data_IF_793637808795
#
_entry.id   IF_793637808795
#
_cell.length_a   1.000
_cell.length_b   1.000
_cell.length_c   1.000
_cell.angle_alpha   90.00
_cell.angle_beta   90.00
_cell.angle_gamma   90.00
#
_symmetry.space_group_name_H-M   'P 1'
#
loop_
_entity.id
_entity.type
_entity.pdbx_description
1 polymer ?
#
# COMPACT_ATOMS: atom_id res chain seq x y z
N UNK A 1 -33.85 11.02 12.70
CA UNK A 1 -32.47 10.44 13.60
C UNK A 1 -32.31 9.17 13.27
N UNK A 2 -33.22 8.64 14.05
CA UNK A 2 -32.91 7.03 14.77
C UNK A 2 -33.39 5.99 13.83
N UNK A 3 -33.62 6.08 12.55
CA UNK A 3 -33.82 4.99 11.53
C UNK A 3 -32.55 4.70 11.21
N UNK A 4 -31.66 5.89 10.91
CA UNK A 4 -30.09 6.11 10.27
C UNK A 4 -29.19 5.32 11.05
N UNK A 5 -29.19 5.45 12.40
CA UNK A 5 -28.69 5.06 13.41
C UNK A 5 -28.90 3.37 13.66
N UNK A 6 -30.04 3.35 13.62
CA UNK A 6 -30.25 1.74 13.99
C UNK A 6 -29.92 1.25 12.84
N UNK A 7 -30.31 1.58 11.56
CA UNK A 7 -29.72 0.55 10.81
C UNK A 7 -28.35 0.59 10.14
N UNK A 8 -27.27 2.01 10.62
CA UNK A 8 -25.63 1.67 10.73
C UNK A 8 -25.74 0.69 11.98
N UNK A 9 -26.05 0.70 13.16
CA UNK A 9 -25.80 0.10 14.07
C UNK A 9 -25.93 -1.86 13.89
N UNK A 10 -27.20 -1.86 13.04
CA UNK A 10 -27.65 -3.60 12.97
C UNK A 10 -26.46 -4.17 12.10
N UNK A 11 -26.25 -3.35 10.86
CA UNK A 11 -25.09 -3.58 9.77
C UNK A 11 -23.79 -3.90 10.46
N UNK A 12 -23.57 -3.51 11.52
CA UNK A 12 -21.94 -3.37 12.14
C UNK A 12 -22.03 -4.79 12.43
N UNK A 13 -23.38 -5.14 12.99
CA UNK A 13 -23.66 -6.93 13.62
C UNK A 13 -23.31 -7.68 12.74
N UNK A 14 -23.08 -7.45 11.21
CA UNK A 14 -22.62 -8.30 10.59
C UNK A 14 -21.47 -8.24 9.66
N UNK A 15 -20.58 -7.38 10.12
CA UNK A 15 -19.36 -7.00 10.18
C UNK A 15 -17.92 -7.83 10.88
N UNK A 16 -17.13 -7.99 10.45
CA UNK A 16 -16.12 -8.77 10.89
C UNK A 16 -15.14 -7.90 12.07
N UNK A 17 -14.96 -8.06 13.62
CA UNK A 17 -13.72 -7.37 14.15
C UNK A 17 -12.61 -7.27 13.03
N UNK A 18 -12.28 -5.78 13.29
CA UNK A 18 -11.63 -5.39 12.81
C UNK A 18 -11.23 -4.41 11.14
N UNK A 19 -12.51 -5.23 10.86
CA UNK A 19 -13.04 -4.21 9.37
C UNK A 19 -13.03 -2.41 9.61
N UNK A 20 -12.48 -2.37 9.28
CA UNK A 20 -13.06 -0.66 8.22
C UNK A 20 -14.20 -0.20 8.07
N UNK A 21 -14.64 0.89 8.73
CA UNK A 21 -15.98 1.25 7.97
C UNK A 21 -16.09 2.96 7.54
N UNK A 22 -16.54 2.96 7.13
CA UNK A 22 -16.61 4.60 6.63
C UNK A 22 -17.87 4.98 6.43
N UNK A 23 -18.30 6.48 6.39
CA UNK A 23 -19.33 7.22 6.14
C UNK A 23 -19.81 7.40 4.80
N UNK A 24 -19.36 6.80 3.25
CA UNK A 24 -19.69 6.46 2.12
C UNK A 24 -20.39 5.17 2.23
N UNK A 25 -20.36 4.05 3.25
CA UNK A 25 -20.87 2.27 3.15
C UNK A 25 -22.08 2.73 3.50
N UNK A 26 -22.43 3.94 3.96
CA UNK A 26 -23.96 4.15 4.23
C UNK A 26 -24.93 5.29 3.54
N UNK A 27 -24.27 5.77 1.96
CA UNK A 27 -24.76 6.43 1.41
C UNK A 27 -26.03 6.31 1.02
N UNK A 28 -27.13 6.79 0.87
CA UNK A 28 -28.44 6.73 0.97
C UNK A 28 -29.22 6.23 1.76
N UNK A 29 -28.79 6.22 3.06
CA UNK A 29 -29.13 5.65 4.51
C UNK A 29 -29.30 6.95 5.21
N UNK A 30 -29.38 8.18 4.60
CA UNK A 30 -29.27 9.02 5.25
C UNK A 30 -28.68 10.28 4.92
N UNK A 31 -28.85 11.70 5.49
CA UNK A 31 -27.63 13.22 4.84
C UNK A 31 -26.51 12.91 6.09
N UNK A 32 -25.52 13.14 4.60
CA UNK A 32 -24.07 13.43 5.62
C UNK A 32 -24.12 13.49 6.81
N UNK A 33 -25.06 14.60 7.47
CA UNK A 33 -25.01 14.93 8.68
C UNK A 33 -25.06 13.80 9.82
N UNK A 34 -26.36 12.89 9.37
CA UNK A 34 -27.06 12.00 9.86
C UNK A 34 -26.26 10.96 9.96
N UNK A 35 -25.46 10.59 9.25
CA UNK A 35 -24.73 9.35 8.97
C UNK A 35 -23.38 10.02 10.25
N UNK A 36 -23.14 10.50 9.77
CA UNK A 36 -21.78 11.25 10.34
C UNK A 36 -22.49 11.45 11.98
N UNK A 37 -23.23 11.99 12.71
CA UNK A 37 -23.73 12.00 13.46
C UNK A 37 -23.82 10.38 14.44
N UNK A 38 -24.66 9.27 13.85
CA UNK A 38 -24.47 8.08 13.67
C UNK A 38 -23.60 7.17 14.31
N UNK A 39 -22.51 8.05 13.63
CA UNK A 39 -21.13 7.10 13.46
C UNK A 39 -20.77 7.83 14.66
N UNK A 40 -20.26 9.07 15.19
CA UNK A 40 -20.18 9.46 16.57
C UNK A 40 -20.44 9.13 17.77
N UNK A 41 -21.81 8.73 17.29
CA UNK A 41 -22.95 8.00 18.42
C UNK A 41 -22.26 6.56 18.60
N UNK A 42 -22.02 6.03 17.75
CA UNK A 42 -21.71 4.27 17.53
C UNK A 42 -20.46 4.55 18.33
N UNK A 43 -19.13 5.34 18.13
CA UNK A 43 -18.15 5.48 18.87
C UNK A 43 -18.21 5.97 19.98
N UNK A 44 -19.38 7.22 20.50
CA UNK A 44 -19.43 7.22 21.94
C UNK A 44 -19.99 5.72 22.65
N UNK A 45 -20.49 4.82 22.00
CA UNK A 45 -21.38 3.78 22.64
C UNK A 45 -20.41 2.60 22.67
N UNK A 46 -18.97 3.00 22.17
CA UNK A 46 -17.67 1.51 22.48
C UNK A 46 -17.95 1.14 21.52
N UNK A 47 -18.78 1.10 20.55
CA UNK A 47 -19.06 -0.41 19.64
C UNK A 47 -18.07 0.18 18.07
N UNK A 48 -18.15 1.41 17.71
CA UNK A 48 -17.08 1.60 17.01
C UNK A 48 -15.27 2.45 17.77
N UNK A 49 -14.14 2.63 16.91
CA UNK A 49 -13.19 3.72 16.97
C UNK A 49 -13.26 4.38 15.61
N UNK A 50 -12.74 5.07 16.29
CA UNK A 50 -12.12 6.62 15.43
C UNK A 50 -10.34 6.07 15.12
N UNK A 51 -10.19 6.11 13.95
CA UNK A 51 -8.86 5.67 13.29
C UNK A 51 -8.38 7.42 13.15
N UNK A 52 -9.02 7.75 11.54
CA UNK A 52 -8.86 9.19 11.30
C UNK A 52 -10.54 10.03 10.79
N UNK A 53 -9.84 10.76 10.58
CA UNK A 53 -11.88 11.82 10.04
C UNK A 53 -11.75 11.25 8.95
N UNK A 54 -13.26 10.60 8.88
CA UNK A 54 -14.08 9.53 8.26
C UNK A 54 -13.42 7.84 8.03
N UNK A 55 -12.80 7.89 8.29
CA UNK A 55 -11.82 6.11 8.81
C UNK A 55 -12.35 5.83 10.62
N UNK A 56 -12.96 4.71 10.85
CA UNK A 56 -13.58 3.91 11.46
C UNK A 56 -12.99 2.53 11.34
N UNK A 57 -13.33 1.78 12.33
CA UNK A 57 -12.95 0.33 12.97
C UNK A 57 -14.21 -0.10 13.31
N UNK A 58 -14.08 -1.60 13.73
CA UNK A 58 -14.64 -2.41 14.73
C UNK A 58 -13.62 -2.73 15.82
N UNK A 59 -13.65 -2.62 16.67
CA UNK A 59 -12.37 -3.16 18.06
C UNK A 59 -12.57 -4.42 17.74
N UNK A 60 -11.35 -5.01 17.57
CA UNK A 60 -10.72 -6.47 17.78
C UNK A 60 -10.31 -6.70 18.56
N UNK A 61 -10.64 -7.26 19.46
CA UNK A 61 -9.59 -7.92 20.94
C UNK A 61 -8.73 -9.45 20.44
N UNK A 62 -7.59 -9.06 20.47
CA UNK A 62 -6.93 -10.28 20.55
C UNK A 62 -6.55 -10.79 22.07
N UNK A 63 -6.58 -11.86 22.43
CA UNK A 63 -6.43 -12.60 24.11
C UNK A 63 -4.94 -11.87 24.41
N UNK A 64 -3.92 -11.66 23.60
CA UNK A 64 -2.68 -11.81 24.18
C UNK A 64 -1.80 -9.91 24.27
N UNK A 65 -2.27 -9.81 22.85
CA UNK A 65 -2.14 -8.32 22.18
C UNK A 65 -3.11 -7.35 22.89
N UNK A 66 -4.04 -7.50 23.33
CA UNK A 66 -5.03 -6.66 23.55
C UNK A 66 -5.71 -6.00 22.56
N UNK A 67 -6.17 -4.77 22.06
CA UNK A 67 -6.95 -4.20 20.81
C UNK A 67 -6.13 -4.37 19.63
N UNK A 68 -6.44 -4.77 18.83
CA UNK A 68 -5.67 -4.70 17.22
C UNK A 68 -6.31 -3.71 16.58
N UNK A 69 -5.78 -2.31 16.32
CA UNK A 69 -5.44 -1.39 15.29
C UNK A 69 -5.31 -1.80 13.96
N UNK A 70 -5.90 -1.31 12.94
CA UNK A 70 -5.76 -1.42 11.97
C UNK A 70 -4.69 -0.53 11.51
N UNK A 71 -3.24 -1.19 10.67
CA UNK A 71 -1.81 -0.46 10.27
C UNK A 71 -2.53 0.65 8.80
N UNK A 72 -1.60 1.40 9.12
CA UNK A 72 -1.66 2.51 7.92
C UNK A 72 -2.13 1.97 6.22
N UNK A 73 -0.98 1.26 6.50
CA UNK A 73 -1.12 0.59 4.75
C UNK A 73 -2.50 -0.40 4.33
N UNK A 74 -2.70 -1.23 5.28
CA UNK A 74 -4.43 -1.77 5.59
C UNK A 74 -5.14 -0.54 4.97
N UNK A 75 -5.16 0.25 6.13
CA UNK A 75 -6.36 1.49 5.48
C UNK A 75 -6.19 1.96 3.95
N UNK A 76 -4.77 2.30 3.67
CA UNK A 76 -4.82 2.78 2.25
C UNK A 76 -5.20 1.72 1.70
N UNK A 77 -4.77 0.59 1.24
CA UNK A 77 -5.51 -0.75 0.70
C UNK A 77 -7.20 -0.68 0.54
N UNK A 78 -7.19 -0.42 1.58
CA UNK A 78 -8.73 -0.72 1.94
C UNK A 78 -9.62 0.54 1.26
N UNK A 79 -8.78 1.93 1.45
CA UNK A 79 -9.50 3.24 0.58
C UNK A 79 -9.62 3.00 -0.42
N UNK A 80 -8.36 2.95 -1.44
CA UNK A 80 -8.37 2.45 -2.99
C UNK A 80 -8.91 1.26 -3.43
N UNK A 81 -9.34 0.11 -2.85
CA UNK A 81 -10.26 -0.90 -3.02
C UNK A 81 -11.94 -0.30 -2.93
N UNK A 82 -11.92 0.29 -2.15
CA UNK A 82 -13.34 1.25 -2.14
C UNK A 82 -13.47 2.12 -2.90
N UNK A 83 -12.54 2.74 -3.55
CA UNK A 83 -12.78 4.04 -4.32
C UNK A 83 -12.38 3.20 -5.72
N UNK A 84 -12.20 2.27 -5.61
CA UNK A 84 -11.65 1.43 -7.30
C UNK A 84 -10.75 2.37 -7.79
N UNK A 85 -9.52 2.40 -7.04
CA UNK A 85 -8.76 3.37 -7.80
C UNK A 85 -7.77 2.40 -7.75
N UNK A 86 -6.46 2.63 -8.08
CA UNK A 86 -4.90 2.02 -7.34
C UNK A 86 -3.86 2.77 -7.34
N UNK A 87 -3.32 2.26 -6.16
CA UNK A 87 -2.34 2.41 -5.43
C UNK A 87 -0.80 1.49 -5.62
N UNK A 88 0.26 2.66 -5.43
CA UNK A 88 1.67 1.79 -5.63
C UNK A 88 2.28 2.37 -4.81
N UNK A 89 2.87 1.63 -3.79
CA UNK A 89 4.18 2.38 -3.22
C UNK A 89 5.14 3.07 -3.45
N UNK A 90 5.70 4.29 -3.27
CA UNK A 90 6.82 4.57 -4.23
C UNK A 90 7.81 6.03 -2.74
N UNK A 91 8.95 6.18 -3.09
CA UNK A 91 9.88 6.97 -2.50
C UNK A 91 10.73 5.80 -1.13
N UNK A 92 10.56 6.16 -0.01
CA UNK A 92 11.00 5.35 0.84
C UNK A 92 10.63 4.40 1.39
N UNK A 93 9.01 4.26 0.84
CA UNK A 93 8.24 3.57 1.55
C UNK A 93 8.18 2.26 0.51
N UNK A 94 8.42 2.81 -0.85
CA UNK A 94 9.01 1.56 -1.69
C UNK A 94 10.27 0.43 -1.26
N UNK A 95 11.27 1.41 -1.19
CA UNK A 95 12.69 1.12 -0.04
C UNK A 95 12.08 0.24 0.72
N UNK A 96 11.84 0.29 1.81
CA UNK A 96 11.36 -0.03 3.06
C UNK A 96 10.51 -1.53 2.61
N UNK A 97 9.70 -1.36 2.10
CA UNK A 97 8.88 -2.66 1.16
C UNK A 97 9.60 -3.44 0.82
N UNK A 98 10.78 -3.61 0.25
CA UNK A 98 11.75 -4.58 -0.99
C UNK A 98 12.37 -5.09 0.77
N UNK A 99 12.97 -4.62 1.75
CA UNK A 99 14.09 -4.53 2.55
C UNK A 99 15.29 -3.89 2.04
N UNK A 100 15.16 -2.92 1.23
CA UNK A 100 16.45 -2.14 0.96
C UNK A 100 16.61 -1.05 1.74
N UNK A 101 15.90 -0.85 2.92
CA UNK A 101 16.24 -0.28 4.14
C UNK A 101 15.41 -0.70 5.15
N UNK A 102 16.24 -0.49 6.50
CA UNK A 102 15.38 -0.41 7.65
C UNK A 102 14.79 0.29 8.77
N UNK A 103 14.96 1.46 7.68
CA UNK A 103 14.19 2.61 8.28
C UNK A 103 12.87 2.61 8.21
N UNK A 104 11.96 2.43 8.84
CA UNK A 104 10.93 2.57 9.17
C UNK A 104 10.00 3.93 8.71
N UNK A 105 9.77 4.07 7.31
CA UNK A 105 8.98 6.21 7.31
C UNK A 105 7.50 6.15 7.68
N UNK A 106 7.60 7.31 8.40
CA UNK A 106 6.87 8.14 8.81
C UNK A 106 5.63 8.42 8.04
N UNK A 107 5.92 8.24 7.02
CA UNK A 107 5.33 9.01 5.82
C UNK A 107 5.35 7.94 4.40
N UNK A 108 3.96 7.42 4.26
CA UNK A 108 4.01 6.71 3.42
C UNK A 108 3.44 6.96 2.39
N UNK A 109 4.30 7.04 1.11
CA UNK A 109 3.39 7.69 -0.44
C UNK A 109 2.81 6.82 -1.26
N UNK A 110 1.72 6.92 -1.93
CA UNK A 110 1.32 5.42 -2.54
C UNK A 110 1.17 6.80 -3.95
N UNK A 111 1.78 6.58 -5.40
CA UNK A 111 1.33 6.83 -6.82
C UNK A 111 -0.15 6.35 -6.58
N UNK A 112 -1.01 7.35 -6.86
CA UNK A 112 -2.40 7.06 -7.55
C UNK A 112 -3.25 7.52 -9.04
N UNK A 113 -3.96 6.63 -9.52
CA UNK A 113 -4.49 7.11 -10.48
C UNK A 113 -6.08 7.90 -9.73
N UNK A 114 -6.59 8.07 -8.60
CA UNK A 114 -7.69 8.63 -7.47
C UNK A 114 -6.75 10.10 -7.36
N UNK A 115 -8.33 10.65 -6.36
CA UNK A 115 -8.64 11.95 -6.42
C UNK A 115 -7.10 11.97 -5.07
N UNK A 116 -6.14 13.03 -5.29
CA UNK A 116 -4.98 13.22 -4.46
C UNK A 116 -5.67 13.59 -2.55
N UNK A 117 -5.02 12.78 -1.62
CA UNK A 117 -5.50 12.71 -0.33
C UNK A 117 -4.39 12.59 0.58
N UNK A 118 -4.12 13.02 1.95
CA UNK A 118 -3.34 13.03 3.15
C UNK A 118 -4.36 12.80 4.04
N UNK A 119 -3.87 11.68 4.99
CA UNK A 119 -4.55 11.90 6.20
C UNK A 119 -3.27 10.78 7.10
N UNK A 120 -3.99 10.36 8.75
CA UNK A 120 -2.62 10.28 9.56
C UNK A 120 -3.18 9.14 10.28
N UNK A 121 -2.29 8.02 10.31
CA UNK A 121 -3.30 6.85 10.57
C UNK A 121 -2.14 6.60 12.02
N UNK A 122 -2.35 6.98 13.83
CA UNK A 122 -1.03 7.17 14.80
C UNK A 122 -0.38 7.94 14.20
N UNK A 123 1.50 7.24 14.62
CA UNK A 123 2.20 8.76 14.14
C UNK A 123 2.56 8.52 12.51
N UNK A 124 1.88 7.38 11.99
CA UNK A 124 2.14 7.94 10.23
C UNK A 124 1.50 8.43 9.25
N UNK A 125 2.46 9.31 8.92
CA UNK A 125 0.67 10.28 7.61
C UNK A 125 1.08 9.41 6.50
N UNK A 126 -0.10 8.95 5.63
CA UNK A 126 -0.92 8.51 4.25
C UNK A 126 -0.77 9.42 3.32
N UNK A 127 -0.12 9.71 2.20
CA UNK A 127 -0.46 10.39 1.08
C UNK A 127 -0.29 10.09 -0.60
N UNK A 128 -1.38 9.92 -0.72
CA UNK A 128 -2.02 9.33 -2.37
C UNK A 128 -1.46 10.69 -3.26
N UNK A 129 -0.58 10.27 -4.26
CA UNK A 129 0.10 11.20 -5.06
C UNK A 129 -0.67 10.81 -6.69
N UNK A 130 -1.54 11.81 -6.99
CA UNK A 130 -1.82 11.07 -8.95
C UNK A 130 -0.88 11.16 -9.33
N UNK A 131 -1.02 10.35 -10.01
CA UNK A 131 0.02 9.97 -11.79
C UNK A 131 -0.46 9.87 -12.65
N UNK A 132 0.25 9.44 -13.83
CA UNK A 132 -0.15 9.04 -15.33
C UNK A 132 -0.67 7.20 -15.19
N UNK A 133 -1.45 7.11 -16.10
CA UNK A 133 -1.78 5.66 -16.04
C UNK A 133 -0.65 4.61 -16.55
N UNK A 134 0.71 5.17 -17.45
CA UNK A 134 1.66 4.91 -17.48
C UNK A 134 2.52 4.01 -16.61
N UNK A 135 2.55 5.11 -14.99
CA UNK A 135 3.24 4.60 -14.36
C UNK A 135 2.68 3.77 -13.44
N UNK A 136 1.28 3.51 -13.35
CA UNK A 136 0.69 2.71 -12.54
C UNK A 136 0.22 1.42 -13.28
N UNK A 137 0.86 1.11 -14.46
CA UNK A 137 0.55 -0.26 -15.75
C UNK A 137 1.05 -1.11 -15.45
N UNK A 138 2.09 -0.85 -14.45
CA UNK A 138 3.33 -2.11 -14.24
C UNK A 138 1.97 -3.31 -13.40
N UNK A 139 2.76 -4.53 -13.85
CA UNK A 139 1.42 -5.63 -13.72
C UNK A 139 2.08 -6.50 -12.59
N UNK A 140 3.63 -7.22 -11.88
CA UNK A 140 4.41 -7.77 -11.18
C UNK A 140 4.78 -6.63 -9.92
N UNK A 141 4.31 -7.42 -8.50
CA UNK A 141 4.31 -6.39 -7.47
C UNK A 141 5.70 -6.52 -7.30
N UNK A 142 6.61 -7.27 -7.58
CA UNK A 142 8.01 -7.39 -6.79
C UNK A 142 8.31 -6.15 -7.98
N UNK A 143 8.55 -6.41 -9.29
CA UNK A 143 8.97 -5.71 -10.57
C UNK A 143 8.60 -4.46 -10.59
N UNK A 144 7.14 -4.10 -10.10
CA UNK A 144 6.61 -2.80 -10.13
C UNK A 144 7.51 -1.80 -9.03
N UNK A 145 7.22 -2.40 -8.05
CA UNK A 145 7.86 -1.71 -6.53
C UNK A 145 9.28 -1.40 -7.15
N UNK A 146 10.29 -2.38 -7.32
CA UNK A 146 11.91 -2.23 -7.73
C UNK A 146 11.99 -1.07 -8.81
N UNK A 147 10.99 -0.63 -9.58
CA UNK A 147 10.68 0.65 -10.44
C UNK A 147 10.83 1.85 -9.60
N UNK A 148 10.18 1.90 -8.68
CA UNK A 148 9.60 2.65 -7.61
C UNK A 148 10.74 2.80 -6.59
N UNK A 149 12.02 2.26 -6.15
CA UNK A 149 12.69 2.26 -5.40
C UNK A 149 13.59 2.31 -6.29
N UNK A 150 14.24 2.22 -7.57
CA UNK A 150 15.19 2.78 -8.15
C UNK A 150 14.94 3.88 -8.56
N UNK A 151 13.75 4.57 -8.95
CA UNK A 151 13.38 6.30 -8.80
C UNK A 151 13.76 6.73 -7.61
N UNK A 152 13.73 6.23 -6.45
CA UNK A 152 14.27 6.89 -5.45
C UNK A 152 15.21 7.24 -4.83
N UNK A 153 16.67 5.99 -5.30
CA UNK A 153 17.67 5.92 -5.05
C UNK A 153 18.57 6.55 -5.62
N UNK A 154 17.92 7.17 -7.22
CA UNK A 154 18.96 7.92 -7.87
C UNK A 154 19.83 6.54 -8.77
N UNK A 155 19.67 5.93 -9.57
CA UNK A 155 20.87 4.98 -10.05
C UNK A 155 21.73 4.42 -10.04
N UNK A 156 22.87 6.07 -9.91
CA UNK A 156 24.17 6.02 -9.39
C UNK A 156 24.38 6.28 -7.81
N UNK A 157 23.35 5.63 -7.36
CA UNK A 157 23.94 5.68 -5.61
C UNK A 157 24.09 3.74 -5.32
N UNK A 158 23.68 2.98 -6.14
CA UNK A 158 23.43 1.50 -5.60
C UNK A 158 24.93 0.72 -5.54
N UNK A 159 25.03 0.53 -4.34
CA UNK A 159 26.06 -0.26 -3.96
C UNK A 159 25.93 -2.00 -4.50
N UNK A 160 26.50 -2.81 -4.45
CA UNK A 160 27.22 -3.92 -5.08
C UNK A 160 26.02 -4.66 -3.97
N UNK A 161 25.59 -4.84 -2.60
CA UNK A 161 24.87 -5.06 -1.61
C UNK A 161 23.25 -4.62 -1.77
N UNK A 162 23.21 -3.64 -2.32
CA UNK A 162 21.61 -3.52 -3.17
C UNK A 162 21.70 -4.02 -4.19
N UNK A 163 22.70 -3.95 -5.03
CA UNK A 163 22.48 -4.57 -6.62
C UNK A 163 21.71 -5.98 -5.97
N UNK A 164 22.42 -6.89 -5.32
CA UNK A 164 22.30 -8.28 -5.33
C UNK A 164 20.65 -8.53 -4.50
N UNK A 165 20.15 -7.57 -3.80
CA UNK A 165 19.61 -8.02 -3.31
C UNK A 165 17.90 -7.56 -4.29
N UNK A 166 18.39 -6.60 -4.82
CA UNK A 166 17.83 -6.18 -6.32
C UNK A 166 17.44 -7.19 -7.54
N UNK A 167 18.70 -7.93 -7.90
CA UNK A 167 18.33 -8.93 -8.49
C UNK A 167 17.54 -10.24 -7.80
N UNK A 168 18.20 -10.45 -6.58
CA UNK A 168 17.25 -12.14 -5.57
C UNK A 168 15.87 -11.34 -5.83
N UNK A 169 15.38 -10.27 -5.71
CA UNK A 169 14.01 -9.41 -5.94
C UNK A 169 13.34 -10.18 -6.96
N UNK A 170 14.36 -9.81 -7.98
CA UNK A 170 13.21 -9.76 -9.19
C UNK A 170 13.57 -11.16 -9.97
N UNK A 171 14.09 -11.90 -9.59
CA UNK A 171 13.84 -13.28 -10.08
C UNK A 171 12.93 -14.23 -8.92
N UNK A 172 12.41 -13.42 -8.37
CA UNK A 172 11.14 -14.04 -7.67
C UNK A 172 9.82 -13.72 -7.94
N UNK A 173 10.44 -12.78 -9.37
CA UNK A 173 9.19 -12.19 -10.20
C UNK A 173 8.80 -13.26 -11.78
N UNK A 174 7.66 -13.22 -12.20
CA UNK A 174 6.97 -13.96 -13.12
C UNK A 174 8.16 -13.49 -14.85
N UNK A 175 8.65 -14.40 -15.39
CA UNK A 175 9.43 -13.38 -16.44
C UNK A 175 8.30 -12.85 -17.24
N UNK A 176 7.11 -12.87 -17.47
CA UNK A 176 6.27 -12.21 -18.20
C UNK A 176 6.20 -10.66 -17.13
N UNK A 177 5.69 -10.97 -16.05
CA UNK A 177 5.60 -9.60 -15.64
C UNK A 177 6.98 -8.84 -15.44
N UNK A 178 7.55 -9.32 -15.24
CA UNK A 178 9.23 -8.55 -15.29
C UNK A 178 9.61 -8.04 -16.97
N UNK A 179 9.25 -8.94 -17.72
CA UNK A 179 9.41 -8.20 -19.33
C UNK A 179 8.48 -6.77 -19.41
N UNK A 180 7.37 -7.14 -19.40
CA UNK A 180 6.47 -6.23 -19.37
C UNK A 180 6.87 -4.80 -18.44
N UNK A 181 7.30 -5.20 -17.38
CA UNK A 181 7.25 -4.16 -16.44
C UNK A 181 8.93 -3.27 -16.20
N UNK A 182 9.45 -3.80 -16.76
CA UNK A 182 10.86 -3.28 -17.17
C UNK A 182 10.68 -2.56 -18.54
N UNK A 183 9.68 -3.33 -19.79
CA UNK A 183 9.25 -2.22 -20.98
C UNK A 183 8.73 -1.05 -20.69
N UNK A 184 7.92 -0.37 -19.46
CA UNK A 184 7.63 0.76 -18.91
C UNK A 184 8.40 1.85 -18.16
N UNK A 185 9.37 1.21 -17.31
CA UNK A 185 10.41 1.83 -16.82
C UNK A 185 11.07 3.12 -17.49
N UNK A 186 11.40 4.00 -16.78
CA UNK A 186 12.44 5.12 -17.09
C UNK A 186 13.79 4.72 -17.98
N UNK A 187 14.14 4.70 -19.27
CA UNK A 187 15.37 4.62 -19.85
C UNK A 187 16.60 3.94 -18.62
N UNK A 188 16.91 4.98 -17.77
CA UNK A 188 18.26 4.81 -17.16
C UNK A 188 17.50 3.11 -16.05
N UNK A 189 16.42 3.26 -15.60
CA UNK A 189 16.26 2.21 -15.10
C UNK A 189 15.92 0.83 -15.34
N UNK A 190 15.45 0.87 -17.09
CA UNK A 190 15.13 -0.31 -17.47
C UNK A 190 16.64 -1.08 -18.42
N UNK A 191 17.93 0.58 -18.38
CA UNK A 191 18.99 0.04 -18.79
C UNK A 191 19.69 -0.93 -17.77
N UNK A 192 19.90 -0.50 -16.51
CA UNK A 192 19.92 -0.83 -15.10
C UNK A 192 19.93 -2.24 -15.21
N UNK A 193 18.39 -2.23 -14.88
CA UNK A 193 18.25 -3.64 -14.89
C UNK A 193 18.36 -4.66 -15.52
N UNK A 194 18.50 -4.42 -16.90
CA UNK A 194 19.02 -5.56 -18.07
C UNK A 194 20.55 -5.60 -17.89
N UNK A 195 21.09 -4.77 -17.55
CA UNK A 195 22.91 -4.93 -17.19
C UNK A 195 22.75 -6.08 -16.15
N UNK A 196 22.04 -5.40 -14.77
CA UNK A 196 22.28 -6.30 -13.66
C UNK A 196 21.92 -7.89 -13.89
N UNK A 197 20.71 -7.85 -14.64
CA UNK A 197 20.41 -9.40 -14.85
C UNK A 197 21.38 -10.55 -15.77
N UNK A 198 21.89 -9.65 -16.68
CA UNK A 198 22.87 -10.16 -17.92
C UNK A 198 24.04 -10.20 -16.71
N UNK A 199 24.96 -9.34 -16.09
CA UNK A 199 26.08 -9.33 -15.34
C UNK A 199 26.05 -10.73 -14.50
N UNK A 200 24.39 -11.10 -13.76
CA UNK A 200 24.90 -12.08 -12.66
C UNK A 200 24.34 -13.15 -13.37
N UNK A 201 23.73 -13.32 -14.07
CA UNK A 201 23.60 -14.56 -15.08
C UNK A 201 24.35 -15.06 -15.73
N UNK A 202 25.97 -14.31 -16.03
CA UNK A 202 26.77 -14.67 -16.37
C UNK A 202 27.79 -15.46 -15.65
N UNK A 203 27.78 -14.89 -14.05
CA UNK A 203 28.60 -15.23 -13.28
C UNK A 203 28.05 -16.72 -12.44
N UNK A 204 26.42 -16.82 -12.44
CA UNK A 204 26.01 -17.80 -12.43
C UNK A 204 26.38 -19.05 -13.46
N UNK A 205 26.54 -18.99 -14.36
CA UNK A 205 26.77 -19.87 -15.22
C UNK A 205 28.55 -20.51 -15.19
N UNK A 206 29.34 -19.50 -14.52
CA UNK A 206 30.55 -19.80 -14.00
C UNK A 206 30.83 -20.29 -12.90
N UNK A 207 30.26 -20.12 -11.67
CA UNK A 207 29.83 -21.23 -10.46
C UNK A 207 29.18 -22.42 -10.80
N UNK A 208 28.69 -23.07 -12.28
CA UNK A 208 28.20 -24.20 -12.29
C UNK A 208 29.21 -25.21 -13.01
N UNK A 209 30.56 -24.59 -13.53
CA UNK A 209 32.01 -25.50 -14.46
C UNK A 209 33.03 -25.82 -13.75
N UNK A 210 32.70 -25.58 -12.31
CA UNK A 210 33.83 -26.42 -11.56
C UNK A 210 33.23 -27.53 -10.89
N UNK A 211 33.03 -28.54 -11.39
CA UNK A 211 33.23 -30.22 -10.50
C UNK A 211 33.81 -30.92 -11.55
#
# INVERSE_FOLDING_TARGET
MEATHTYIRDSLSRKKKGELVFPTDYRGKGTQAAINKALARLVTEGRLKRLAPGIYYLPKKDPVLGEITPGADEVARMIAQKEKVRIRPTGAYALHRLGLTTQVPTKLVYLTNGTPRQFTIGKMSVRFKPTTPKKLATRGEISGLVIQALEELETAHIDSGIADKIYALLLQESPQNLAHDVSLAPARINDFIVKLLKEKSKDDRLAHTSS
#
